data_IF_028533238892
#
_entry.id   IF_028533238892
#
_cell.length_a   1.000
_cell.length_b   1.000
_cell.length_c   1.000
_cell.angle_alpha   90.00
_cell.angle_beta   90.00
_cell.angle_gamma   90.00
#
_symmetry.space_group_name_H-M   'P 1'
#
loop_
_entity.id
_entity.type
_entity.pdbx_description
1 polymer ?
#
# COMPACT_ATOMS: atom_id res chain seq x y z
N UNK A 1 16.93 4.18 1.31
CA UNK A 1 16.04 2.82 1.80
C UNK A 1 15.92 3.34 3.29
N UNK A 2 14.62 2.96 4.22
CA UNK A 2 15.22 2.37 5.32
C UNK A 2 15.18 1.43 5.70
N UNK A 3 16.20 0.99 7.42
CA UNK A 3 16.15 -0.37 7.87
C UNK A 3 15.06 -0.73 8.29
N UNK A 4 15.14 -2.17 8.22
CA UNK A 4 13.84 -2.86 8.60
C UNK A 4 13.55 -2.28 10.10
N UNK A 5 14.27 -1.87 10.62
CA UNK A 5 13.65 -1.15 12.09
C UNK A 5 13.01 -0.29 11.47
N UNK A 6 13.15 0.60 10.74
CA UNK A 6 12.67 1.98 9.94
C UNK A 6 11.55 1.14 9.69
N UNK A 7 11.29 0.65 8.88
CA UNK A 7 10.00 -0.04 8.28
C UNK A 7 9.07 -0.49 9.19
N UNK A 8 9.40 -1.32 10.30
CA UNK A 8 8.45 -1.79 11.09
C UNK A 8 8.17 -0.78 12.58
N UNK A 9 8.99 0.17 12.60
CA UNK A 9 8.26 1.01 13.04
C UNK A 9 7.58 2.05 12.41
N UNK A 10 7.46 2.37 11.21
CA UNK A 10 7.15 3.19 10.18
C UNK A 10 5.34 2.75 9.85
N UNK A 11 5.38 1.33 9.72
CA UNK A 11 3.92 0.12 9.90
C UNK A 11 3.17 0.43 11.04
N UNK A 12 4.08 0.23 12.30
CA UNK A 12 3.38 0.51 13.42
C UNK A 12 2.78 1.81 13.69
N UNK A 13 3.72 2.42 13.84
CA UNK A 13 3.20 4.30 13.74
C UNK A 13 1.78 4.49 12.85
N UNK A 14 2.09 4.31 11.31
CA UNK A 14 0.80 4.14 10.56
C UNK A 14 -0.61 3.56 10.81
N UNK A 15 -0.12 2.16 11.54
CA UNK A 15 -1.51 1.13 11.61
C UNK A 15 -1.72 1.95 12.88
N UNK A 16 -1.15 2.67 13.86
CA UNK A 16 -1.87 3.17 15.56
C UNK A 16 -2.69 4.68 15.29
N UNK A 17 -1.96 5.01 13.99
CA UNK A 17 -2.63 6.24 13.75
C UNK A 17 -4.00 6.33 13.29
N UNK A 18 -4.12 5.47 12.55
CA UNK A 18 -5.21 4.59 11.94
C UNK A 18 -6.18 3.85 12.90
N UNK A 19 -5.76 3.66 13.60
CA UNK A 19 -6.47 2.66 14.85
C UNK A 19 -7.50 3.94 15.50
N UNK A 20 -6.59 4.70 16.40
CA UNK A 20 -6.22 5.80 17.20
C UNK A 20 -7.75 6.45 16.91
N UNK A 21 -7.37 6.97 15.64
CA UNK A 21 -8.67 8.07 14.55
C UNK A 21 -9.84 7.17 14.80
N UNK A 22 -9.54 5.89 14.13
CA UNK A 22 -11.17 5.22 14.26
C UNK A 22 -11.76 4.91 15.65
N UNK A 23 -11.03 4.36 16.65
CA UNK A 23 -11.77 4.59 18.41
C UNK A 23 -12.19 6.09 18.61
N UNK A 24 -12.07 7.25 17.94
CA UNK A 24 -12.59 8.46 17.74
C UNK A 24 -14.25 8.34 17.23
N UNK A 25 -14.34 7.28 16.45
CA UNK A 25 -15.48 7.65 15.85
C UNK A 25 -15.95 8.90 15.21
N UNK A 26 -15.01 9.66 14.78
CA UNK A 26 -14.91 10.53 13.48
C UNK A 26 -14.70 10.42 11.99
N UNK A 27 -15.58 9.99 11.37
CA UNK A 27 -14.74 9.65 9.75
C UNK A 27 -13.95 11.16 9.51
N UNK A 28 -14.16 11.76 9.56
CA UNK A 28 -12.98 13.10 8.92
C UNK A 28 -11.66 12.92 9.33
N UNK A 29 -11.71 12.54 10.46
CA UNK A 29 -10.36 12.38 11.44
C UNK A 29 -9.80 11.40 10.98
N UNK A 30 -10.53 9.97 10.97
CA UNK A 30 -9.97 9.13 10.42
C UNK A 30 -9.59 8.97 8.96
N UNK A 31 -10.56 9.79 7.89
CA UNK A 31 -10.15 9.86 6.91
C UNK A 31 -8.44 10.76 6.83
N UNK A 32 -8.75 11.91 7.25
CA UNK A 32 -7.41 12.02 7.91
C UNK A 32 -5.91 11.65 7.93
N UNK A 33 -5.96 10.55 8.60
CA UNK A 33 -5.36 9.76 8.92
C UNK A 33 -4.94 9.05 8.09
N UNK A 34 -5.69 8.38 7.39
CA UNK A 34 -5.32 7.46 6.12
C UNK A 34 -5.01 8.39 4.97
N UNK A 35 -5.26 9.44 5.04
CA UNK A 35 -4.67 10.50 3.89
C UNK A 35 -3.23 10.93 4.25
N UNK A 36 -2.87 11.05 5.26
CA UNK A 36 -1.66 11.44 5.87
C UNK A 36 -0.64 10.05 5.79
N UNK A 37 -1.38 8.86 6.04
CA UNK A 37 -0.13 7.55 6.00
C UNK A 37 -0.40 7.50 4.69
N UNK A 38 -1.42 7.29 4.05
CA UNK A 38 -0.77 7.40 2.71
C UNK A 38 0.06 8.00 1.51
N UNK A 39 -0.33 9.15 1.83
CA UNK A 39 0.70 10.29 1.37
C UNK A 39 2.21 10.27 1.91
N UNK A 40 2.14 10.01 3.05
CA UNK A 40 3.41 9.67 4.19
C UNK A 40 4.41 8.43 2.80
N UNK A 41 4.12 7.37 2.94
CA UNK A 41 4.24 6.04 2.17
C UNK A 41 4.51 6.72 0.76
N UNK A 42 3.56 7.05 -0.06
CA UNK A 42 4.21 7.68 -1.24
C UNK A 42 5.41 8.68 -1.31
N UNK A 43 5.07 9.43 -0.91
CA UNK A 43 6.42 10.67 -0.63
C UNK A 43 8.08 9.96 -0.74
N UNK A 44 7.86 8.76 0.65
CA UNK A 44 8.65 8.11 1.09
C UNK A 44 9.29 7.15 -0.18
N UNK A 45 8.62 6.45 -0.97
CA UNK A 45 8.39 5.93 -1.79
C UNK A 45 9.45 6.56 -3.47
N UNK A 46 8.58 7.75 -3.67
CA UNK A 46 8.85 8.44 -4.85
C UNK A 46 10.05 8.78 -4.70
N UNK A 47 10.75 8.93 -3.06
CA UNK A 47 11.89 9.92 -3.08
C UNK A 47 13.01 8.72 -3.04
N UNK A 48 12.79 7.89 -2.56
CA UNK A 48 14.29 6.42 -2.50
C UNK A 48 13.71 6.25 -4.49
N UNK A 49 12.70 5.95 -5.32
CA UNK A 49 12.97 5.66 -6.38
C UNK A 49 13.79 6.90 -6.80
N UNK A 50 13.51 8.15 -7.27
CA UNK A 50 14.38 9.49 -7.55
C UNK A 50 15.91 9.28 -6.71
N UNK A 51 16.15 8.97 -5.85
CA UNK A 51 17.24 8.56 -5.40
C UNK A 51 18.32 7.63 -6.21
N UNK A 52 17.48 6.21 -6.24
CA UNK A 52 17.81 5.21 -6.74
C UNK A 52 18.54 5.64 -8.72
N UNK A 53 17.22 6.35 -9.09
CA UNK A 53 17.26 6.78 -10.26
C UNK A 53 18.73 7.59 -10.70
N UNK A 54 19.01 8.95 -9.58
CA UNK A 54 19.41 9.54 -9.51
C UNK A 54 21.44 8.89 -8.91
N UNK A 55 21.31 7.79 -8.80
CA UNK A 55 22.33 6.57 -8.33
C UNK A 55 22.91 6.15 -9.52
N UNK A 56 22.24 5.84 -10.62
CA UNK A 56 22.09 4.94 -11.62
C UNK A 56 21.55 3.52 -11.52
N UNK A 57 20.58 3.28 -10.51
CA UNK A 57 20.54 2.02 -10.11
C UNK A 57 20.04 1.33 -11.60
N UNK A 58 20.61 0.21 -10.96
CA UNK A 58 19.89 -1.11 -12.30
C UNK A 58 18.07 -0.83 -11.86
N UNK A 59 17.32 -1.29 -13.02
CA UNK A 59 15.84 -1.35 -13.21
C UNK A 59 15.67 -2.27 -11.85
N UNK A 60 15.75 -3.75 -11.89
CA UNK A 60 15.37 -4.30 -10.87
C UNK A 60 15.33 -3.56 -9.32
N UNK A 61 16.50 -2.45 -9.04
CA UNK A 61 16.34 -1.85 -7.68
C UNK A 61 14.98 -1.10 -7.57
N UNK A 62 14.29 -0.49 -8.75
CA UNK A 62 13.33 0.48 -8.95
C UNK A 62 12.00 -0.60 -8.12
N UNK A 63 12.51 -1.73 -9.18
CA UNK A 63 11.10 -2.58 -8.89
C UNK A 63 10.86 -3.60 -7.56
N UNK A 64 12.42 -3.60 -6.97
CA UNK A 64 12.25 -3.91 -5.69
C UNK A 64 11.88 -3.22 -4.82
N UNK A 65 12.04 -1.69 -4.92
CA UNK A 65 11.61 -0.79 -3.84
C UNK A 65 10.28 -0.58 -4.22
N UNK A 66 9.83 -0.76 -5.44
CA UNK A 66 8.46 -0.37 -5.84
C UNK A 66 7.76 -1.43 -4.95
N UNK A 67 8.00 -2.71 -5.25
CA UNK A 67 7.66 -4.01 -4.29
C UNK A 67 7.18 -3.68 -2.92
N UNK A 68 8.35 -3.35 -2.09
CA UNK A 68 8.51 -3.47 -0.94
C UNK A 68 7.75 -1.97 -0.66
N UNK A 69 7.61 -0.67 -1.01
CA UNK A 69 6.54 -0.27 -0.75
C UNK A 69 4.92 -0.41 -0.86
N UNK A 70 4.95 -1.28 -2.05
CA UNK A 70 3.55 -1.75 -2.44
C UNK A 70 3.39 -2.93 -1.12
N UNK A 71 4.03 -3.35 -0.68
CA UNK A 71 4.13 -4.90 0.47
C UNK A 71 3.53 -3.60 1.68
N UNK A 72 3.99 -2.64 1.90
CA UNK A 72 4.11 -1.59 3.26
C UNK A 72 2.34 -1.29 3.39
N UNK A 73 2.13 -0.55 2.46
CA UNK A 73 0.90 -0.42 2.01
C UNK A 73 -0.31 -1.24 2.39
N UNK A 74 -0.34 -2.51 1.52
CA UNK A 74 -0.85 -3.29 2.12
C UNK A 74 -0.88 -3.90 3.38
N UNK A 75 -0.16 -4.12 3.58
CA UNK A 75 0.56 -4.65 5.77
C UNK A 75 -0.30 -3.52 6.39
N UNK A 76 0.15 -2.14 6.16
CA UNK A 76 -1.00 -0.93 6.84
C UNK A 76 -2.39 -1.40 6.61
N UNK A 77 -2.85 -1.78 5.40
CA UNK A 77 -4.45 -2.08 5.32
C UNK A 77 -4.60 -3.13 6.60
N UNK A 78 -3.90 -4.36 6.05
CA UNK A 78 -4.09 -5.34 6.86
C UNK A 78 -4.25 -5.77 8.20
N UNK A 79 -3.31 -4.49 9.00
CA UNK A 79 -3.04 -4.50 10.12
C UNK A 79 -4.23 -2.94 10.48
N UNK A 80 -4.35 -2.47 10.07
CA UNK A 80 -5.33 -1.49 10.70
C UNK A 80 -6.71 -2.21 9.88
N UNK A 81 -7.28 -2.78 9.37
CA UNK A 81 -8.68 -4.09 9.31
C UNK A 81 -8.41 -4.36 10.66
N UNK A 82 -7.70 -5.50 10.62
CA UNK A 82 -7.28 -6.53 11.56
C UNK A 82 -7.99 -5.66 13.19
N UNK A 83 -6.69 -5.05 13.63
CA UNK A 83 -7.32 -4.31 14.64
C UNK A 83 -8.01 -3.51 14.86
N UNK A 84 -8.95 -2.99 14.13
CA UNK A 84 -9.92 -1.98 13.88
C UNK A 84 -11.59 -3.16 14.57
N UNK A 85 -11.37 -3.70 13.38
CA UNK A 85 -12.68 -4.46 13.82
C UNK A 85 -12.89 -5.67 14.54
N UNK A 86 -11.43 -5.96 15.13
CA UNK A 86 -11.60 -7.28 16.35
C UNK A 86 -11.27 -6.22 17.55
N UNK A 87 -11.05 -5.30 17.62
CA UNK A 87 -10.62 -4.70 19.25
C UNK A 87 -11.22 -3.08 19.19
N UNK A 88 -11.76 -2.53 18.10
CA UNK A 88 -11.90 -1.22 18.61
C UNK A 88 -13.56 -1.04 18.13
N UNK A 89 -13.82 -1.19 16.93
CA UNK A 89 -15.17 -0.89 16.71
C UNK A 89 -16.38 -1.90 16.90
N UNK A 90 -17.03 -1.77 17.42
CA UNK A 90 -18.39 -2.45 18.01
C UNK A 90 -19.32 -3.12 16.91
N UNK A 91 -19.25 -2.13 16.10
CA UNK A 91 -20.22 -2.39 15.38
C UNK A 91 -19.57 -3.35 13.64
N UNK A 92 -19.24 -4.51 14.12
CA UNK A 92 -18.53 -5.32 13.15
C UNK A 92 -18.82 -5.48 11.61
N UNK A 93 -17.85 -5.23 10.50
CA UNK A 93 -18.61 -4.99 9.16
C UNK A 93 -17.91 -7.21 8.84
N UNK A 94 -19.68 -7.83 8.51
CA UNK A 94 -19.11 -9.18 8.50
C UNK A 94 -18.27 -9.35 7.72
N UNK A 95 -17.78 -8.53 6.35
CA UNK A 95 -16.77 -9.21 5.50
C UNK A 95 -15.04 -8.97 5.46
N UNK A 96 -15.16 -8.14 6.83
CA UNK A 96 -13.84 -7.63 6.99
C UNK A 96 -12.87 -8.38 7.13
N UNK A 97 -13.07 -9.99 7.26
CA UNK A 97 -11.79 -11.00 7.12
C UNK A 97 -11.27 -11.32 5.93
N UNK A 98 -12.16 -11.31 4.59
CA UNK A 98 -11.99 -10.74 3.41
C UNK A 98 -11.20 -10.10 3.29
N UNK A 99 -11.49 -8.81 3.14
CA UNK A 99 -10.12 -7.91 3.24
C UNK A 99 -9.23 -7.93 3.87
N UNK A 100 -8.94 -8.35 5.06
CA UNK A 100 -7.33 -8.80 6.19
C UNK A 100 -6.91 -9.71 4.75
N UNK A 101 -7.65 -10.83 4.41
CA UNK A 101 -6.69 -11.99 4.04
C UNK A 101 -5.88 -11.55 2.72
N UNK A 102 -6.66 -10.45 2.10
CA UNK A 102 -6.54 -10.04 0.81
C UNK A 102 -5.55 -9.62 1.05
N UNK A 103 -5.65 -8.54 1.52
CA UNK A 103 -4.28 -7.36 1.71
C UNK A 103 -2.93 -8.38 2.35
N UNK A 104 -3.35 -9.03 3.64
CA UNK A 104 -2.17 -9.70 3.99
C UNK A 104 -1.85 -10.77 2.85
N UNK A 105 -2.17 -10.71 2.09
CA UNK A 105 -1.49 -12.00 0.87
C UNK A 105 -0.78 -11.25 -0.36
N UNK A 106 -1.52 -9.67 -0.51
CA UNK A 106 -1.29 -8.96 -1.73
C UNK A 106 -0.06 -8.34 -1.14
N UNK A 107 0.36 -8.33 0.41
CA UNK A 107 1.64 -8.00 1.13
C UNK A 107 2.70 -8.88 1.17
N UNK A 108 2.41 -9.87 1.56
CA UNK A 108 3.18 -10.92 1.63
C UNK A 108 3.71 -11.22 0.16
N UNK A 109 2.99 -11.17 -0.94
CA UNK A 109 3.25 -11.39 -2.48
C UNK A 109 3.95 -10.31 -2.79
N UNK A 110 3.85 -8.64 -2.36
CA UNK A 110 4.82 -7.83 -2.76
C UNK A 110 6.14 -7.88 -2.11
N UNK A 111 6.34 -8.51 -0.99
CA UNK A 111 7.44 -8.68 -0.39
C UNK A 111 8.81 -9.78 -0.97
N UNK A 112 7.72 -10.88 -0.96
CA UNK A 112 8.25 -11.73 -1.78
C UNK A 112 9.02 -11.40 -2.69
N UNK A 113 8.07 -10.68 -3.84
CA UNK A 113 8.41 -10.40 -5.43
C UNK A 113 9.91 -9.26 -4.86
N UNK A 114 9.97 -8.47 -4.26
CA UNK A 114 11.06 -7.51 -3.93
C UNK A 114 12.47 -8.40 -3.33
N UNK A 115 12.31 -9.55 -2.72
CA UNK A 115 13.25 -10.39 -2.17
C UNK A 115 13.28 -11.17 -3.47
N UNK A 116 12.69 -11.69 -4.39
CA UNK A 116 13.40 -12.36 -5.64
C UNK A 116 14.04 -11.20 -6.16
N UNK A 117 13.84 -10.28 -6.37
CA UNK A 117 14.16 -9.25 -7.20
C UNK A 117 15.68 -8.86 -6.73
N UNK A 118 15.74 -8.51 -5.70
CA UNK A 118 17.32 -8.22 -4.37
C UNK A 118 17.82 -9.41 -4.69
N UNK A 119 17.62 -10.52 -4.75
CA UNK A 119 18.61 -11.70 -4.26
C UNK A 119 19.32 -12.09 -6.25
N UNK A 120 18.02 -11.40 -7.28
CA UNK A 120 18.54 -11.72 -8.85
C UNK A 120 19.70 -10.37 -8.77
N UNK A 121 19.67 -8.73 -8.68
CA UNK A 121 20.57 -8.33 -8.59
C UNK A 121 21.96 -9.05 -7.73
N UNK A 122 21.93 -9.19 -6.55
CA UNK A 122 22.83 -9.43 -5.77
C UNK A 122 23.59 -10.67 -6.36
N UNK A 123 23.37 -11.40 -7.26
CA UNK A 123 23.65 -12.13 -8.09
C UNK A 123 24.28 -12.37 -9.56
N UNK A 124 24.20 -10.39 -9.28
CA UNK A 124 24.98 -9.86 -10.98
C UNK A 124 23.95 -10.04 -12.09
N UNK A 125 23.11 -10.66 -11.69
CA UNK A 125 22.08 -10.75 -12.80
C UNK A 125 20.83 -9.99 -12.96
N UNK A 126 20.28 -9.72 -14.17
CA UNK A 126 19.16 -8.64 -14.44
C UNK A 126 18.31 -9.83 -15.25
N UNK A 127 17.69 -10.04 -14.97
CA UNK A 127 16.36 -11.23 -15.73
C UNK A 127 15.53 -10.02 -16.28
N UNK A 128 15.63 -9.91 -17.54
CA UNK A 128 14.02 -9.06 -18.30
C UNK A 128 13.14 -9.45 -17.85
N UNK A 129 13.03 -10.85 -17.72
CA UNK A 129 11.52 -11.37 -17.23
C UNK A 129 10.85 -11.03 -16.38
N UNK A 130 11.70 -10.99 -14.98
CA UNK A 130 11.65 -10.68 -13.62
C UNK A 130 10.70 -8.73 -13.60
N UNK A 131 11.74 -7.91 -14.51
CA UNK A 131 11.78 -6.76 -14.50
C UNK A 131 10.36 -6.47 -15.38
N UNK A 132 10.01 -7.03 -16.44
CA UNK A 132 8.94 -7.16 -17.03
C UNK A 132 7.38 -7.81 -16.33
N UNK A 133 8.15 -8.80 -15.16
CA UNK A 133 6.70 -8.90 -14.62
C UNK A 133 6.20 -7.81 -13.70
N UNK A 134 7.60 -7.13 -13.34
CA UNK A 134 6.84 -5.96 -12.10
C UNK A 134 6.21 -5.29 -13.02
N UNK A 135 6.28 -4.92 -13.96
CA UNK A 135 5.76 -3.76 -14.79
C UNK A 135 4.26 -4.34 -15.18
N UNK A 136 4.22 -5.43 -15.51
CA UNK A 136 2.96 -5.88 -15.41
C UNK A 136 2.35 -5.73 -14.04
N UNK A 137 2.76 -6.29 -13.22
CA UNK A 137 1.76 -6.22 -11.75
C UNK A 137 1.73 -4.98 -11.49
N UNK A 138 2.47 -3.77 -12.16
CA UNK A 138 2.31 -2.54 -11.65
C UNK A 138 1.18 -1.83 -12.65
N UNK A 139 0.69 -2.09 -13.91
CA UNK A 139 -0.06 -1.77 -14.41
C UNK A 139 -1.61 -2.71 -13.90
N UNK A 140 -1.36 -3.83 -13.56
CA UNK A 140 -2.86 -4.61 -13.29
C UNK A 140 -2.93 -3.85 -11.88
N UNK A 141 -1.95 -3.42 -10.80
CA UNK A 141 -2.41 -2.91 -9.97
C UNK A 141 -3.08 -1.29 -9.73
N UNK A 142 -2.56 -1.03 -10.87
CA UNK A 142 -3.01 0.84 -11.12
C UNK A 142 -4.74 0.48 -11.90
N UNK A 143 -4.40 -0.23 -12.70
CA UNK A 143 -6.17 -0.53 -13.15
C UNK A 143 -7.35 -0.75 -12.25
N UNK A 144 -6.80 -2.52 -11.33
CA UNK A 144 -7.57 -2.88 -10.15
C UNK A 144 -7.88 -1.54 -9.17
N UNK A 145 -6.41 -0.46 -9.08
CA UNK A 145 -7.10 0.48 -7.78
C UNK A 145 -7.93 1.11 -8.50
N UNK A 146 -7.44 2.02 -9.84
CA UNK A 146 -8.93 2.91 -10.42
C UNK A 146 -10.28 2.12 -10.56
N UNK A 147 -10.35 1.13 -10.45
CA UNK A 147 -11.68 0.20 -10.46
C UNK A 147 -12.16 0.03 -9.03
N UNK A 148 -11.20 -0.35 -7.46
CA UNK A 148 -11.53 -0.27 -6.57
C UNK A 148 -12.19 1.48 -6.34
N UNK A 149 -11.57 2.64 -6.49
CA UNK A 149 -12.04 3.62 -5.87
C UNK A 149 -12.88 4.12 -7.00
N UNK A 150 -13.71 3.78 -8.31
CA UNK A 150 -14.76 3.67 -8.68
C UNK A 150 -15.80 3.33 -7.87
N UNK A 151 -15.55 1.85 -7.92
CA UNK A 151 -16.47 1.74 -6.84
C UNK A 151 -17.00 1.85 -5.59
N UNK A 152 -15.84 2.31 -5.20
CA UNK A 152 -16.38 3.48 -3.78
C UNK A 152 -17.02 4.18 -4.02
N UNK A 153 -17.23 5.15 -5.10
CA UNK A 153 -18.17 6.06 -5.47
C UNK A 153 -19.49 5.77 -5.67
N UNK A 154 -19.40 4.84 -6.37
CA UNK A 154 -20.62 4.45 -7.90
C UNK A 154 -21.63 3.81 -6.22
N UNK A 155 -21.15 2.74 -5.48
CA UNK A 155 -22.03 2.10 -4.28
C UNK A 155 -22.15 3.16 -2.99
N UNK A 156 -21.40 3.80 -3.30
CA UNK A 156 -22.01 5.36 -2.14
C UNK A 156 -21.05 4.80 -0.87
N UNK A 157 -20.19 4.26 -1.02
CA UNK A 157 -19.01 3.79 0.37
C UNK A 157 -18.26 4.87 0.47
N UNK A 158 -17.94 6.04 0.01
CA UNK A 158 -16.58 6.72 0.50
C UNK A 158 -17.37 8.39 -0.17
N UNK A 159 -17.67 9.36 0.79
CA UNK A 159 -17.05 9.30 2.30
C UNK A 159 -18.12 8.36 3.07
N UNK A 160 -18.20 8.17 3.96
CA UNK A 160 -18.89 7.26 4.49
C UNK A 160 -19.18 7.67 6.02
N UNK A 161 -20.51 7.52 6.56
CA UNK A 161 -21.11 7.92 8.06
C UNK A 161 -20.89 6.81 8.90
N UNK A 162 -20.32 6.77 10.23
CA UNK A 162 -19.99 6.38 10.99
C UNK A 162 -21.77 4.65 11.09
N UNK A 163 -22.25 5.19 10.90
CA UNK A 163 -23.57 4.59 10.73
C UNK A 163 -23.51 3.19 10.17
N UNK A 164 -22.63 2.62 9.15
CA UNK A 164 -22.49 1.84 8.53
C UNK A 164 -21.36 1.25 8.86
N UNK A 165 -21.63 0.20 9.33
CA UNK A 165 -20.18 -0.84 9.68
C UNK A 165 -19.02 -0.97 9.26
N UNK A 166 -18.76 -0.55 7.75
CA UNK A 166 -17.72 -0.80 7.13
C UNK A 166 -17.07 0.69 6.55
N UNK A 167 -17.37 1.82 7.99
CA UNK A 167 -17.05 2.84 7.15
C UNK A 167 -15.49 2.97 7.11
N UNK A 168 -14.72 2.70 8.45
CA UNK A 168 -13.35 2.75 8.09
C UNK A 168 -12.73 1.43 7.37
N UNK A 169 -12.95 0.99 6.74
CA UNK A 169 -12.60 -0.28 6.18
C UNK A 169 -12.87 0.34 4.71
N UNK A 170 -13.73 1.43 4.44
CA UNK A 170 -13.87 1.74 3.54
C UNK A 170 -12.84 3.37 3.02
N UNK A 171 -12.24 3.92 4.20
CA UNK A 171 -11.44 4.55 3.83
C UNK A 171 -9.92 4.27 3.93
N UNK A 172 -9.71 3.28 4.46
CA UNK A 172 -8.32 2.50 4.41
C UNK A 172 -8.40 2.11 2.87
N UNK A 173 -9.25 1.35 2.20
CA UNK A 173 -9.33 1.02 0.90
C UNK A 173 -9.29 2.02 -0.33
N UNK A 174 -10.26 3.41 0.12
CA UNK A 174 -9.31 4.45 -0.72
C UNK A 174 -8.11 5.18 -0.64
N UNK A 175 -7.74 5.24 0.38
CA UNK A 175 -6.40 5.79 0.12
C UNK A 175 -4.97 4.71 -0.09
N UNK A 176 -5.49 3.60 0.70
CA UNK A 176 -4.39 2.58 0.11
C UNK A 176 -4.38 2.33 -1.43
N UNK A 177 -5.79 2.15 -1.67
CA UNK A 177 -5.78 2.25 -3.22
C UNK A 177 -4.65 3.79 -3.86
N UNK A 178 -5.03 4.76 -3.41
CA UNK A 178 -4.56 5.67 -4.18
C UNK A 178 -2.87 6.17 -3.77
N UNK A 179 -2.44 5.54 -3.29
CA UNK A 179 -1.06 5.31 -2.46
C UNK A 179 -0.65 3.98 -3.65
N UNK A 180 -1.25 2.86 -3.77
CA UNK A 180 -0.61 2.06 -4.54
C UNK A 180 -0.73 2.44 -5.89
N UNK A 181 -1.87 2.88 -6.63
CA UNK A 181 -1.82 3.48 -7.24
C UNK A 181 -0.52 5.00 -8.16
N UNK A 182 -0.84 6.03 -7.19
CA UNK A 182 0.49 6.74 -7.19
C UNK A 182 1.98 6.46 -7.21
N UNK A 183 2.04 5.26 -6.03
CA UNK A 183 3.44 4.99 -6.31
C UNK A 183 4.04 3.82 -7.51
N UNK A 184 3.14 2.92 -8.63
CA UNK A 184 2.53 2.33 -9.18
C UNK A 184 2.91 2.86 -10.23
N UNK A 185 2.35 4.43 -10.62
CA UNK A 185 2.30 5.08 -12.12
C UNK A 185 3.99 5.99 -11.55
N UNK A 186 4.46 6.32 -10.65
CA UNK A 186 5.98 6.75 -10.36
C UNK A 186 7.00 5.92 -10.61
N UNK A 187 6.72 4.83 -10.09
CA UNK A 187 7.34 3.60 -11.25
C UNK A 187 7.60 2.94 -12.42
N UNK A 188 6.56 3.48 -13.19
CA UNK A 188 6.27 3.09 -14.82
C UNK A 188 6.92 4.12 -15.40
N UNK A 189 7.03 5.64 -14.67
CA UNK A 189 7.31 6.74 -15.40
C UNK A 189 8.60 6.78 -15.41
N UNK A 190 9.59 6.05 -14.67
CA UNK A 190 11.01 6.01 -14.46
C UNK A 190 11.86 5.76 -15.64
N UNK A 191 13.01 6.16 -16.17
CA UNK A 191 13.70 6.26 -17.47
C UNK A 191 14.46 5.14 -17.06
N UNK A 192 14.57 4.64 -16.19
CA UNK A 192 15.26 3.67 -15.39
C UNK A 192 14.70 2.22 -15.85
N UNK A 193 14.07 1.71 -17.14
CA UNK A 193 13.14 1.14 -17.58
C UNK A 193 13.03 -0.50 -16.68
N UNK A 194 11.90 -0.60 -15.97
CA UNK A 194 11.34 -1.47 -15.15
C UNK A 194 10.61 -2.30 -17.02
#
# INVERSE_FOLDING_TARGET
MLSLIGWLFGLAVATCATVLAAGLIDPKLHIAACGLVALAITLLAIHDHQRLINSGAVPNAIGSSTARYLGLVWAWGALSVIVIYLFVLEKVWPEWWQFFIGFAFAAVASIAFATLLDRDRAAGRSDPMLTKAGRILAQVQIVGMAVGIISLFVDKKFPRDVAYADWAGNNILFFGALAIAAISIDALRSPAHV
#
